data_IF_768423113713
#
_entry.id   IF_768423113713
#
_cell.length_a   1.000
_cell.length_b   1.000
_cell.length_c   1.000
_cell.angle_alpha   90.00
_cell.angle_beta   90.00
_cell.angle_gamma   90.00
#
_symmetry.space_group_name_H-M   'P 1'
#
loop_
_entity.id
_entity.type
_entity.pdbx_description
1 polymer ?
#
# COMPACT_ATOMS: atom_id res chain seq x y z
N UNK A 1 -11.36 -25.80 -15.44
CA UNK A 1 -10.57 -25.00 -14.82
C UNK A 1 -10.03 -24.89 -13.21
N UNK A 2 -9.95 -26.55 -12.43
CA UNK A 2 -10.07 -26.63 -11.08
C UNK A 2 -9.11 -25.72 -10.15
N UNK A 3 -9.72 -24.85 -9.30
CA UNK A 3 -9.16 -24.10 -8.33
C UNK A 3 -7.95 -24.91 -7.66
N UNK A 4 -6.92 -24.36 -7.09
CA UNK A 4 -5.98 -24.88 -6.53
C UNK A 4 -6.85 -25.34 -4.92
N UNK A 5 -6.40 -26.24 -4.55
CA UNK A 5 -6.73 -26.48 -2.97
C UNK A 5 -6.01 -25.79 -1.96
N UNK A 6 -6.90 -25.07 -1.04
CA UNK A 6 -6.24 -24.14 0.02
C UNK A 6 -5.11 -25.29 0.47
N UNK A 7 -3.94 -24.41 1.15
CA UNK A 7 -3.07 -24.99 2.13
C UNK A 7 -4.02 -25.92 3.11
N UNK A 8 -4.01 -26.94 3.39
CA UNK A 8 -4.36 -27.87 5.05
C UNK A 8 -3.81 -27.17 6.62
N UNK A 9 -2.48 -26.67 6.20
CA UNK A 9 -1.84 -26.22 6.95
C UNK A 9 -2.43 -24.79 7.53
N UNK A 10 -2.80 -24.45 8.85
CA UNK A 10 -2.84 -22.97 9.21
C UNK A 10 -1.71 -22.03 8.61
N UNK A 11 -1.78 -20.75 7.82
CA UNK A 11 -0.92 -19.94 7.67
C UNK A 11 -0.29 -18.98 8.78
N UNK A 12 0.66 -19.71 9.37
CA UNK A 12 0.93 -19.21 10.94
C UNK A 12 1.70 -17.82 10.31
N UNK A 13 1.03 -16.44 10.75
CA UNK A 13 2.19 -15.42 10.81
C UNK A 13 2.53 -15.10 12.24
N UNK A 14 4.43 -15.00 12.42
CA UNK A 14 4.96 -14.59 13.33
C UNK A 14 4.89 -13.34 13.42
N UNK A 15 4.55 -12.05 14.10
CA UNK A 15 4.87 -10.93 14.00
C UNK A 15 5.90 -10.49 15.49
N UNK A 16 7.13 -9.39 15.34
CA UNK A 16 8.13 -9.79 16.77
C UNK A 16 8.20 -8.26 16.78
N UNK A 17 7.90 -7.81 18.42
CA UNK A 17 8.04 -6.24 18.54
C UNK A 17 9.49 -5.97 18.62
N UNK A 18 9.59 -4.97 18.30
CA UNK A 18 10.86 -4.24 18.65
C UNK A 18 11.18 -3.72 19.39
N UNK A 19 12.18 -3.99 20.33
CA UNK A 19 12.27 -2.55 21.34
C UNK A 19 12.56 -1.22 21.31
N UNK A 20 12.23 -0.31 21.72
CA UNK A 20 12.61 1.05 21.49
C UNK A 20 11.62 1.93 20.12
N UNK A 21 10.63 1.30 19.69
CA UNK A 21 10.14 1.59 18.69
C UNK A 21 8.63 2.08 18.72
N UNK A 22 7.97 3.15 18.18
CA UNK A 22 7.06 2.88 18.37
C UNK A 22 6.47 1.88 17.10
N UNK A 23 5.04 1.29 17.39
CA UNK A 23 4.69 -0.02 16.98
C UNK A 23 4.05 0.57 15.51
N UNK A 24 4.24 -0.30 14.95
CA UNK A 24 3.31 0.13 13.35
C UNK A 24 2.31 -0.31 13.10
N UNK A 25 1.10 0.01 13.07
CA UNK A 25 0.07 -0.63 12.70
C UNK A 25 -0.35 -1.51 11.78
N UNK A 26 -0.71 -2.99 12.07
CA UNK A 26 -1.17 -3.58 10.88
C UNK A 26 -2.83 -3.13 10.32
N UNK A 27 -3.10 -2.85 9.48
CA UNK A 27 -4.17 -2.51 9.39
C UNK A 27 -5.38 -3.27 8.31
N UNK A 28 -6.65 -3.67 7.87
CA UNK A 28 -6.88 -4.25 6.94
C UNK A 28 -6.71 -3.02 5.57
N UNK A 29 -6.42 -3.65 4.38
CA UNK A 29 -6.60 -2.91 3.23
C UNK A 29 -7.56 -2.28 2.78
N UNK A 30 -7.79 -0.70 2.50
CA UNK A 30 -8.99 -0.17 2.59
C UNK A 30 -9.16 -0.06 0.82
N UNK A 31 -10.32 -0.39 0.62
CA UNK A 31 -10.87 -0.18 -0.78
C UNK A 31 -10.84 1.15 -1.98
N UNK A 32 -10.42 2.19 -0.90
CA UNK A 32 -10.42 3.65 -1.34
C UNK A 32 -8.81 3.93 -1.53
N UNK A 33 -8.60 4.57 -2.26
CA UNK A 33 -7.68 4.95 -2.76
C UNK A 33 -7.55 6.48 -3.52
N UNK A 34 -6.63 7.25 -3.26
CA UNK A 34 -7.27 8.96 -3.28
C UNK A 34 -7.03 9.19 -4.90
N UNK A 35 -6.01 8.75 -5.75
CA UNK A 35 -5.91 8.49 -7.31
C UNK A 35 -7.61 8.04 -8.08
N UNK A 36 -8.06 7.38 -7.20
CA UNK A 36 -9.77 6.93 -7.56
C UNK A 36 -10.84 8.28 -7.01
N UNK A 37 -10.98 8.90 -6.16
CA UNK A 37 -11.54 10.09 -5.99
C UNK A 37 -11.26 10.95 -6.89
N UNK A 38 -10.24 11.03 -7.29
CA UNK A 38 -9.80 12.32 -8.79
C UNK A 38 -10.08 11.73 -9.73
N UNK A 39 -10.75 10.81 -10.18
CA UNK A 39 -10.82 10.34 -11.59
C UNK A 39 -12.42 10.77 -11.21
N UNK A 40 -12.37 11.74 -12.61
CA UNK A 40 -14.25 12.59 -12.93
C UNK A 40 -14.94 11.60 -12.63
N UNK A 41 -16.26 11.56 -12.20
CA UNK A 41 -17.57 10.98 -12.07
C UNK A 41 -16.94 9.52 -11.05
N UNK A 42 -15.55 9.17 -10.38
CA UNK A 42 -15.10 8.15 -9.33
C UNK A 42 -15.30 7.03 -10.35
N UNK A 43 -15.05 7.13 -11.97
CA UNK A 43 -15.51 5.91 -12.51
C UNK A 43 -14.53 4.71 -11.68
N UNK A 44 -13.29 4.98 -11.47
CA UNK A 44 -12.66 3.95 -10.85
C UNK A 44 -13.04 2.76 -9.69
N UNK A 45 -14.16 3.39 -8.85
CA UNK A 45 -14.90 2.51 -8.18
C UNK A 45 -15.77 1.85 -8.67
N UNK A 46 -16.38 1.88 -10.48
CA UNK A 46 -17.32 0.46 -11.20
C UNK A 46 -16.69 -0.21 -10.97
N UNK A 47 -15.08 -0.71 -11.26
CA UNK A 47 -14.92 -1.64 -11.43
C UNK A 47 -14.63 -2.66 -10.05
N UNK A 48 -15.86 -3.69 -10.39
CA UNK A 48 -15.63 -4.50 -8.93
C UNK A 48 -13.95 -5.27 -8.98
N UNK A 49 -13.36 -5.72 -10.20
CA UNK A 49 -11.96 -6.51 -10.01
C UNK A 49 -11.19 -5.48 -9.06
N UNK A 50 -10.83 -4.15 -9.71
CA UNK A 50 -10.42 -3.23 -8.98
C UNK A 50 -10.53 -2.85 -7.28
N UNK A 51 -11.85 -2.54 -7.19
CA UNK A 51 -12.58 -3.28 -5.41
C UNK A 51 -11.64 -3.97 -4.76
N UNK A 52 -12.04 -5.13 -5.21
CA UNK A 52 -11.75 -6.20 -4.95
C UNK A 52 -10.10 -6.47 -4.36
N UNK A 53 -9.43 -6.00 -5.54
CA UNK A 53 -7.93 -6.25 -5.57
C UNK A 53 -7.59 -4.86 -4.34
N UNK A 54 -7.86 -4.23 -4.42
CA UNK A 54 -7.58 -3.18 -3.46
C UNK A 54 -7.74 -3.57 -1.75
N UNK A 55 -9.11 -4.16 -1.47
CA UNK A 55 -9.18 -4.83 -0.29
C UNK A 55 -8.22 -6.42 -0.11
N UNK A 56 -7.84 -6.57 -0.67
CA UNK A 56 -6.63 -8.04 -0.66
C UNK A 56 -5.88 -7.25 0.46
N UNK A 57 -6.17 -8.49 1.88
CA UNK A 57 -4.56 -8.26 2.48
C UNK A 57 -4.62 -6.92 3.63
N UNK A 58 -3.53 -7.23 3.95
CA UNK A 58 -3.16 -6.01 5.17
C UNK A 58 -1.87 -4.75 4.91
N UNK A 59 -1.60 -4.43 5.91
CA UNK A 59 -1.26 -3.10 5.36
C UNK A 59 -0.67 -2.87 6.66
N UNK A 60 0.70 -2.57 6.52
CA UNK A 60 1.64 -2.31 7.97
C UNK A 60 1.58 -0.71 7.49
N UNK A 61 1.14 0.24 8.41
CA UNK A 61 1.39 1.81 8.27
C UNK A 61 3.06 1.81 9.23
N UNK A 62 3.79 3.17 8.19
CA UNK A 62 4.78 3.18 8.58
C UNK A 62 4.63 4.35 9.28
N UNK A 63 5.65 4.61 10.44
CA UNK A 63 5.70 5.77 11.80
C UNK A 63 6.22 6.82 10.95
N UNK A 64 6.73 7.00 10.14
CA UNK A 64 7.60 8.06 9.29
C UNK A 64 7.22 8.22 8.13
N UNK A 65 7.11 9.46 7.58
CA UNK A 65 6.38 10.13 6.40
C UNK A 65 7.46 9.38 4.89
N UNK A 66 7.55 8.62 4.17
CA UNK A 66 8.35 8.56 3.10
C UNK A 66 7.78 9.14 1.59
N UNK A 67 8.96 9.39 0.67
CA UNK A 67 8.46 9.97 -0.73
C UNK A 67 9.00 8.84 -1.39
N UNK A 68 8.49 7.86 -2.13
CA UNK A 68 8.69 7.71 -3.13
C UNK A 68 8.75 8.08 -4.40
N UNK A 69 9.52 7.54 -5.93
CA UNK A 69 9.50 7.87 -7.21
C UNK A 69 10.11 6.96 -7.92
N UNK A 70 9.40 6.37 -8.48
CA UNK A 70 9.66 5.63 -9.63
C UNK A 70 9.11 5.71 -11.22
N UNK A 71 10.12 5.79 -11.68
CA UNK A 71 10.14 6.13 -13.18
C UNK A 71 9.52 4.98 -14.29
N UNK A 72 9.28 3.82 -13.57
CA UNK A 72 8.85 2.24 -14.16
C UNK A 72 10.01 1.35 -14.43
N UNK A 73 11.34 2.32 -14.40
CA UNK A 73 12.87 1.77 -15.05
C UNK A 73 13.02 0.54 -13.92
N UNK A 74 13.82 -0.77 -14.55
CA UNK A 74 13.72 -1.98 -13.70
C UNK A 74 15.04 -2.06 -13.23
N UNK A 75 15.92 -0.39 -13.19
CA UNK A 75 17.25 -0.34 -13.00
C UNK A 75 16.91 0.07 -11.12
N UNK A 76 17.97 0.34 -9.89
CA UNK A 76 18.01 0.85 -9.16
C UNK A 76 17.74 2.28 -8.93
N UNK A 77 18.32 2.62 -9.71
CA UNK A 77 18.66 4.32 -10.31
C UNK A 77 17.17 4.85 -10.88
N UNK A 78 16.06 4.32 -11.12
CA UNK A 78 14.96 4.55 -11.19
C UNK A 78 13.81 4.33 -10.37
N UNK A 79 14.17 4.32 -8.72
CA UNK A 79 13.64 4.80 -7.63
C UNK A 79 14.51 5.67 -6.84
N UNK A 80 13.61 6.43 -6.61
CA UNK A 80 13.86 7.67 -5.00
C UNK A 80 13.51 7.59 -3.97
N UNK A 81 13.87 7.54 -2.95
CA UNK A 81 13.41 7.55 -1.39
C UNK A 81 13.48 9.31 -0.45
N UNK A 82 12.57 9.95 -0.26
CA UNK A 82 12.86 11.25 0.27
C UNK A 82 12.12 10.92 1.83
N UNK A 83 12.67 11.64 2.43
CA UNK A 83 11.92 11.11 3.67
C UNK A 83 11.22 12.95 4.33
N UNK A 84 10.11 12.67 4.84
CA UNK A 84 8.85 14.31 4.59
C UNK A 84 9.00 14.43 6.14
N UNK A 85 9.04 15.81 6.15
CA UNK A 85 8.49 16.25 7.44
C UNK A 85 7.60 16.06 8.16
N UNK A 86 7.91 15.58 9.89
CA UNK A 86 7.11 15.11 10.43
C UNK A 86 5.17 15.95 10.60
N UNK A 87 5.22 16.83 9.94
CA UNK A 87 3.94 17.86 10.13
C UNK A 87 3.06 17.90 9.25
N UNK A 88 3.32 17.22 8.47
CA UNK A 88 2.47 16.29 7.31
C UNK A 88 1.21 15.49 7.97
N UNK A 89 0.02 15.35 7.39
CA UNK A 89 -1.24 14.47 7.94
C UNK A 89 -0.65 12.64 7.81
N UNK A 90 -0.55 11.70 8.63
CA UNK A 90 -0.39 10.11 8.86
C UNK A 90 -1.01 9.96 7.50
N UNK A 91 -0.91 9.24 6.81
CA UNK A 91 -1.39 8.81 5.67
C UNK A 91 -1.16 7.04 4.77
N UNK A 92 -2.14 6.47 5.09
CA UNK A 92 -1.49 5.17 4.32
C UNK A 92 -0.68 5.48 2.93
N UNK A 93 0.46 4.83 2.56
CA UNK A 93 1.03 5.49 1.30
C UNK A 93 0.69 4.92 0.05
N UNK A 94 -0.76 4.68 -0.16
CA UNK A 94 -1.17 5.07 -1.50
C UNK A 94 -1.23 5.82 -2.54
N UNK A 95 -0.28 5.58 -3.38
CA UNK A 95 -0.30 6.23 -4.96
C UNK A 95 -1.29 7.49 -4.99
N UNK A 96 -0.82 8.83 -5.07
CA UNK A 96 -1.50 10.14 -5.29
C UNK A 96 -0.36 10.80 -6.82
N UNK A 97 -1.27 11.47 -7.09
CA UNK A 97 -0.50 11.86 -8.78
C UNK A 97 0.21 12.69 -8.83
N UNK A 98 1.29 13.47 -7.89
CA UNK A 98 1.95 14.67 -7.77
C UNK A 98 3.63 14.25 -7.28
N UNK A 99 3.51 12.29 -6.81
CA UNK A 99 4.58 11.97 -6.71
C UNK A 99 4.84 10.71 -7.40
N UNK A 100 5.18 10.28 -8.41
CA UNK A 100 4.90 8.78 -8.93
C UNK A 100 5.31 7.67 -7.90
N UNK A 101 4.60 6.67 -7.18
CA UNK A 101 4.59 5.98 -6.37
C UNK A 101 4.18 4.79 -6.73
N UNK A 102 5.47 3.98 -6.48
CA UNK A 102 5.26 2.02 -6.86
C UNK A 102 4.02 1.99 -5.35
N UNK A 103 3.18 0.82 -5.55
CA UNK A 103 3.17 0.20 -4.90
C UNK A 103 3.93 -1.27 -4.42
N UNK A 104 3.89 -1.63 -3.06
CA UNK A 104 4.53 -2.59 -2.64
C UNK A 104 2.89 -3.65 -1.95
N UNK A 105 2.95 -4.36 -2.93
CA UNK A 105 1.92 -5.51 -2.55
C UNK A 105 2.56 -6.65 -1.54
#
# INVERSE_FOLDING_TARGET
MSLPSLPEEPLTISAYLLPDHEPMPIVPSSKFRDWMDEIHGHYAYRCLPMLMANQRGWVILNNTRIALHWNGSNKLSGLRIAYLPITAPKAPCFSDRDVGRLLIV
#
